data_IF_925076839461
#
_entry.id   IF_925076839461
#
_cell.length_a   1.000
_cell.length_b   1.000
_cell.length_c   1.000
_cell.angle_alpha   90.00
_cell.angle_beta   90.00
_cell.angle_gamma   90.00
#
_symmetry.space_group_name_H-M   'P 1'
#
loop_
_entity.id
_entity.type
_entity.pdbx_description
1 polymer ?
#
# COMPACT_ATOMS: atom_id res chain seq x y z
N UNK A 1 12.63 10.31 -18.84
CA UNK A 1 11.32 10.63 -17.78
C UNK A 1 10.87 9.14 -17.98
N UNK A 2 10.76 8.62 -16.62
CA UNK A 2 10.32 6.89 -16.65
C UNK A 2 8.87 7.34 -17.17
N UNK A 3 8.24 6.30 -18.05
CA UNK A 3 7.51 6.63 -18.08
C UNK A 3 5.95 5.91 -16.92
N UNK A 4 5.43 6.77 -16.23
CA UNK A 4 4.72 6.48 -15.53
C UNK A 4 3.27 5.83 -15.60
N UNK A 5 3.17 5.69 -16.73
CA UNK A 5 2.11 4.78 -17.15
C UNK A 5 1.95 3.55 -16.85
N UNK A 6 3.43 2.88 -17.31
CA UNK A 6 3.57 1.74 -16.83
C UNK A 6 4.10 1.22 -15.34
N UNK A 7 4.23 2.24 -14.53
CA UNK A 7 4.28 1.80 -12.87
C UNK A 7 3.77 2.15 -12.11
N UNK A 8 3.17 1.92 -11.57
CA UNK A 8 1.86 1.29 -10.14
C UNK A 8 2.79 1.48 -8.45
N UNK A 9 2.70 2.35 -7.78
CA UNK A 9 2.78 2.19 -6.16
C UNK A 9 1.53 2.57 -5.33
N UNK A 10 1.54 1.21 -5.30
CA UNK A 10 0.64 0.85 -4.16
C UNK A 10 0.71 1.06 -2.67
N UNK A 11 0.01 1.65 -1.80
CA UNK A 11 0.18 1.87 -0.17
C UNK A 11 -0.76 0.75 0.19
N UNK A 12 -0.36 0.08 1.55
CA UNK A 12 -0.91 -0.91 2.37
C UNK A 12 -1.19 -0.57 3.61
N UNK A 13 -1.30 -0.44 4.99
CA UNK A 13 -1.51 -0.12 6.13
C UNK A 13 -1.76 -1.09 6.92
N UNK A 14 -1.32 -2.33 7.50
CA UNK A 14 -1.64 -3.51 8.01
C UNK A 14 -0.87 -3.65 9.11
N UNK A 15 -1.78 -4.57 10.19
CA UNK A 15 -1.00 -4.99 11.71
C UNK A 15 -1.21 -6.85 10.89
N UNK A 16 -0.74 -7.63 12.15
CA UNK A 16 -0.48 -8.78 12.42
C UNK A 16 -2.61 -9.68 11.81
N UNK A 17 -3.06 -8.94 12.70
CA UNK A 17 -4.57 -9.44 12.53
C UNK A 17 -5.15 -9.73 11.09
N UNK A 18 -4.65 -8.45 10.06
CA UNK A 18 -5.22 -7.78 8.88
C UNK A 18 -4.12 -8.59 7.64
N UNK A 19 -3.18 -9.51 8.04
CA UNK A 19 -2.00 -9.55 7.26
C UNK A 19 -2.60 -10.11 5.85
N UNK A 20 -3.28 -11.76 6.12
CA UNK A 20 -4.09 -12.74 5.54
C UNK A 20 -5.40 -11.22 4.75
N UNK A 21 -6.15 -10.73 5.23
CA UNK A 21 -7.09 -10.05 4.44
C UNK A 21 -6.11 -9.45 2.67
N UNK A 22 -5.18 -8.32 3.79
CA UNK A 22 -4.42 -7.45 2.67
C UNK A 22 -3.43 -8.78 1.64
N UNK A 23 -3.16 -9.59 1.97
CA UNK A 23 -2.68 -11.04 1.28
C UNK A 23 -3.29 -11.18 -0.28
N UNK A 24 -5.22 -11.37 0.05
CA UNK A 24 -5.76 -11.52 -0.31
C UNK A 24 -6.15 -9.99 -1.50
N UNK A 25 -6.40 -9.00 -0.53
CA UNK A 25 -6.29 -8.04 -1.62
C UNK A 25 -5.17 -7.70 -2.75
N UNK A 26 -4.04 -7.85 -2.30
CA UNK A 26 -2.70 -7.27 -2.79
C UNK A 26 -2.64 -8.65 -4.11
N UNK A 27 -3.14 -10.12 -3.77
CA UNK A 27 -3.14 -11.35 -5.09
C UNK A 27 -4.23 -10.56 -6.04
N UNK A 28 -5.38 -10.13 -5.42
CA UNK A 28 -6.79 -10.05 -6.67
C UNK A 28 -6.16 -8.43 -7.74
N UNK A 29 -5.43 -7.52 -7.27
CA UNK A 29 -4.68 -6.55 -7.42
C UNK A 29 -3.55 -6.86 -8.70
N UNK A 30 -2.74 -7.60 -7.95
CA UNK A 30 -2.00 -8.45 -9.19
C UNK A 30 -2.48 -9.11 -10.13
N UNK A 31 -3.32 -10.29 -10.18
CA UNK A 31 -4.21 -10.95 -11.33
C UNK A 31 -4.71 -10.25 -12.11
N UNK A 32 -5.35 -8.70 -11.58
CA UNK A 32 -6.20 -7.76 -12.75
C UNK A 32 -5.14 -6.59 -13.15
N UNK A 33 -3.57 -6.72 -12.93
CA UNK A 33 -2.82 -5.28 -13.43
C UNK A 33 -1.33 -6.25 -13.79
N UNK A 34 -1.80 -7.14 -15.11
CA UNK A 34 -0.54 -7.40 -15.73
C UNK A 34 0.09 -6.63 -16.86
N UNK A 35 -0.58 -6.28 -17.14
CA UNK A 35 -0.25 -4.62 -18.02
C UNK A 35 0.71 -4.05 -17.53
N UNK A 36 0.77 -3.40 -16.27
CA UNK A 36 2.28 -3.13 -15.70
C UNK A 36 3.44 -4.01 -15.87
N UNK A 37 4.13 -2.41 -15.97
CA UNK A 37 5.64 -3.51 -16.20
C UNK A 37 6.43 -3.57 -14.53
N UNK A 38 6.04 -2.84 -13.55
CA UNK A 38 6.23 -2.47 -12.33
C UNK A 38 5.01 -2.14 -11.82
N UNK A 39 4.91 -3.00 -10.85
CA UNK A 39 3.86 -2.78 -9.68
C UNK A 39 4.65 -2.65 -8.29
N UNK A 40 5.19 -1.82 -7.23
CA UNK A 40 5.59 -1.31 -6.05
C UNK A 40 4.57 -1.42 -4.85
N UNK A 41 4.75 -2.74 -3.92
CA UNK A 41 3.79 -3.17 -3.04
C UNK A 41 4.09 -2.17 -1.79
N UNK A 42 3.98 -0.85 -1.15
CA UNK A 42 4.53 -0.75 0.08
C UNK A 42 4.15 -0.94 1.51
N UNK A 43 4.06 -1.45 1.86
CA UNK A 43 3.59 -1.70 3.16
C UNK A 43 3.82 -1.19 4.78
N UNK A 44 3.15 -0.22 5.39
CA UNK A 44 3.22 0.23 6.58
C UNK A 44 3.10 -0.87 7.62
N UNK A 45 3.99 -1.65 8.27
CA UNK A 45 4.46 -2.79 8.96
C UNK A 45 3.89 -1.97 9.95
N UNK A 46 3.29 -2.40 10.79
CA UNK A 46 2.03 -2.34 12.17
C UNK A 46 2.62 -3.36 13.13
N UNK A 47 3.97 -4.43 13.35
CA UNK A 47 4.11 -5.18 13.69
C UNK A 47 3.47 -6.67 12.87
N UNK A 48 3.90 -7.09 11.77
CA UNK A 48 3.61 -8.18 11.06
C UNK A 48 4.50 -8.90 11.55
N UNK A 49 3.93 -10.47 11.97
CA UNK A 49 4.88 -11.68 11.82
C UNK A 49 5.87 -11.80 11.34
N UNK A 50 7.05 -12.07 11.32
CA UNK A 50 8.05 -12.90 10.18
C UNK A 50 7.16 -13.74 9.24
N UNK A 51 6.12 -14.67 9.85
CA UNK A 51 5.95 -16.04 9.14
C UNK A 51 4.92 -14.96 8.53
N UNK A 52 4.18 -14.02 8.67
CA UNK A 52 2.76 -13.53 7.18
C UNK A 52 3.93 -12.76 6.62
N UNK A 53 5.00 -11.86 6.66
CA UNK A 53 5.80 -11.10 6.06
C UNK A 53 6.26 -12.25 4.71
N UNK A 54 6.74 -13.47 5.13
CA UNK A 54 7.17 -14.10 4.49
C UNK A 54 6.27 -15.03 3.48
N UNK A 55 5.10 -15.40 4.04
CA UNK A 55 3.83 -15.84 3.06
C UNK A 55 3.69 -14.89 2.07
N UNK A 56 3.33 -13.45 2.37
CA UNK A 56 3.31 -12.29 1.66
C UNK A 56 4.33 -12.12 -0.06
N UNK A 57 5.77 -12.06 0.68
CA UNK A 57 7.07 -12.36 -0.15
C UNK A 57 6.83 -13.19 -1.08
N UNK A 58 6.39 -14.50 -0.58
CA UNK A 58 6.33 -15.39 -1.39
C UNK A 58 5.26 -15.64 -2.54
N UNK A 59 4.18 -14.80 -1.76
CA UNK A 59 3.31 -14.86 -3.02
C UNK A 59 3.10 -13.91 -4.11
N UNK A 60 3.98 -12.96 -3.92
CA UNK A 60 4.39 -11.64 -4.46
C UNK A 60 5.43 -12.23 -5.91
N UNK A 61 6.18 -12.79 -5.15
CA UNK A 61 7.21 -13.47 -6.17
C UNK A 61 6.89 -14.13 -7.08
N UNK A 62 5.59 -14.51 -7.28
CA UNK A 62 5.17 -15.41 -8.19
C UNK A 62 4.59 -14.46 -9.14
N UNK A 63 4.45 -13.13 -9.03
CA UNK A 63 4.10 -12.01 -10.22
C UNK A 63 5.77 -11.58 -10.70
N UNK A 64 6.03 -11.73 -11.55
CA UNK A 64 7.53 -11.39 -12.30
C UNK A 64 7.92 -9.23 -12.50
N UNK A 65 6.33 -9.07 -12.45
CA UNK A 65 6.08 -7.64 -12.45
C UNK A 65 5.56 -6.85 -11.10
N UNK A 66 5.62 -7.42 -10.01
CA UNK A 66 5.71 -7.02 -8.55
C UNK A 66 6.81 -6.79 -7.94
N UNK A 67 6.78 -6.08 -6.74
CA UNK A 67 8.15 -6.12 -5.78
C UNK A 67 6.96 -5.61 -4.23
N UNK A 68 7.43 -6.45 -3.20
CA UNK A 68 6.73 -6.15 -1.87
C UNK A 68 7.72 -5.53 -1.12
N UNK A 69 7.29 -3.96 -0.49
CA UNK A 69 8.29 -3.43 0.75
C UNK A 69 7.88 -3.12 1.96
N UNK A 70 8.55 -3.77 2.99
CA UNK A 70 7.94 -3.45 4.34
C UNK A 70 8.38 -2.16 5.12
N UNK A 71 7.01 -1.11 5.43
CA UNK A 71 8.07 -0.21 6.30
C UNK A 71 8.16 0.23 7.64
N UNK A 72 8.72 -0.48 8.44
CA UNK A 72 8.43 -0.22 9.54
C UNK A 72 7.99 1.01 10.22
N UNK A 73 6.77 0.77 11.31
CA UNK A 73 6.26 1.67 11.78
C UNK A 73 5.93 2.43 13.35
N UNK A 74 7.12 1.08 13.76
CA UNK A 74 7.28 1.47 15.06
C UNK A 74 7.99 2.58 15.89
N UNK A 75 8.78 3.21 15.24
CA UNK A 75 9.53 4.73 15.45
C UNK A 75 8.14 6.03 15.37
N UNK A 76 6.78 5.89 14.65
CA UNK A 76 6.21 6.60 14.39
C UNK A 76 4.88 6.40 15.34
N UNK A 77 5.11 4.81 15.58
CA UNK A 77 4.02 4.13 16.97
C UNK A 77 4.40 5.17 18.25
N UNK A 78 5.35 5.10 18.76
CA UNK A 78 6.15 5.77 19.44
C UNK A 78 5.77 7.30 19.68
N UNK A 79 5.88 8.10 18.90
CA UNK A 79 5.75 9.50 18.73
C UNK A 79 4.23 9.89 18.69
N UNK A 80 3.35 8.92 17.98
CA UNK A 80 1.74 9.05 18.66
C UNK A 80 1.40 8.58 19.77
N UNK A 81 2.24 7.83 20.39
CA UNK A 81 1.07 7.42 21.75
C UNK A 81 1.71 8.66 22.79
N UNK A 82 2.39 9.49 22.50
CA UNK A 82 2.40 10.53 23.62
C UNK A 82 1.40 11.74 23.25
N UNK A 83 0.66 11.64 22.38
CA UNK A 83 0.25 12.93 21.58
C UNK A 83 -1.47 12.33 21.64
N UNK A 84 -2.12 11.03 21.81
CA UNK A 84 -2.81 10.05 21.67
C UNK A 84 -3.85 9.86 22.88
N UNK A 85 -5.14 10.80 23.51
CA UNK A 85 -6.11 10.24 24.51
C UNK A 85 -7.13 9.41 23.93
N UNK A 86 -6.68 8.42 22.99
CA UNK A 86 -8.07 8.05 22.06
C UNK A 86 -7.85 6.43 21.30
N UNK A 87 -8.86 6.35 21.76
CA UNK A 87 -8.71 4.33 20.96
C UNK A 87 -9.23 4.49 19.60
N UNK A 88 -8.22 5.32 18.93
CA UNK A 88 -8.55 4.60 17.45
C UNK A 88 -7.04 4.41 17.31
N UNK A 89 -7.82 2.90 15.89
CA UNK A 89 -6.47 2.08 15.56
C UNK A 89 -5.31 2.67 15.02
N UNK A 90 -4.03 2.45 15.44
CA UNK A 90 -2.65 3.40 15.23
C UNK A 90 -2.59 2.83 13.38
N UNK A 91 -2.90 1.85 12.77
CA UNK A 91 -3.16 1.23 11.45
C UNK A 91 -3.92 2.59 11.01
N UNK A 92 -5.18 3.47 11.20
CA UNK A 92 -5.82 4.39 11.12
C UNK A 92 -5.04 5.99 10.70
N UNK A 93 -4.13 5.81 11.89
CA UNK A 93 -3.03 7.35 11.53
C UNK A 93 -2.09 7.12 10.66
N UNK A 94 -1.52 5.99 10.50
CA UNK A 94 -0.26 5.88 9.63
C UNK A 94 -0.68 6.08 8.17
N UNK A 95 -1.62 6.29 7.91
CA UNK A 95 -1.91 7.15 6.61
C UNK A 95 -1.63 8.37 6.18
N UNK A 96 -1.82 9.21 7.43
CA UNK A 96 -1.22 10.73 7.66
C UNK A 96 -0.13 10.99 7.51
N UNK A 97 1.04 10.11 7.75
CA UNK A 97 2.22 10.39 7.63
C UNK A 97 3.03 9.37 6.52
N UNK A 98 2.29 9.04 5.42
CA UNK A 98 2.36 7.95 4.49
C UNK A 98 3.64 8.90 4.04
N UNK A 99 3.52 10.35 3.50
CA UNK A 99 4.03 10.78 2.87
C UNK A 99 5.95 10.83 3.27
N UNK A 100 5.95 11.29 4.58
CA UNK A 100 6.89 10.69 5.61
C UNK A 100 8.09 9.69 5.23
N UNK A 101 7.23 8.35 5.36
CA UNK A 101 7.44 6.88 5.29
C UNK A 101 8.07 6.59 3.55
N UNK A 102 7.17 7.08 2.11
CA UNK A 102 7.61 6.86 1.73
C UNK A 102 9.16 7.05 1.03
N UNK A 103 9.57 6.28 0.34
CA UNK A 103 10.99 7.22 -0.31
C UNK A 103 10.62 8.59 -1.52
N UNK A 104 11.64 9.49 -1.41
CA UNK A 104 11.14 10.64 -1.86
C UNK A 104 11.58 10.93 -3.20
N UNK A 105 11.48 9.72 -4.10
CA UNK A 105 11.04 8.76 -5.74
C UNK A 105 9.80 8.50 -6.03
N UNK A 106 9.08 8.42 -5.04
CA UNK A 106 7.32 8.46 -4.96
C UNK A 106 6.67 9.83 -5.08
N UNK A 107 6.34 10.17 -5.71
CA UNK A 107 5.58 11.49 -6.29
C UNK A 107 3.71 10.91 -6.20
N UNK A 108 3.55 9.95 -6.61
CA UNK A 108 1.94 9.07 -6.55
C UNK A 108 2.24 8.04 -6.05
N UNK A 109 1.18 7.62 -5.07
CA UNK A 109 0.79 6.23 -4.74
C UNK A 109 -0.60 5.81 -4.49
N UNK A 110 -1.44 4.81 -5.10
CA UNK A 110 -2.82 4.52 -4.74
C UNK A 110 -3.03 3.63 -3.08
N UNK A 111 -3.39 4.75 -2.22
CA UNK A 111 -3.46 3.88 -1.02
C UNK A 111 -4.77 2.83 -1.51
N UNK A 112 -4.69 1.59 -0.80
CA UNK A 112 -5.78 0.73 -0.50
C UNK A 112 -5.70 0.09 1.18
N UNK A 113 -7.53 0.18 1.30
CA UNK A 113 -7.42 -0.45 2.59
C UNK A 113 -7.23 -1.96 2.60
N UNK A 114 -7.26 -2.93 3.43
CA UNK A 114 -6.74 -4.18 3.29
C UNK A 114 -8.01 -5.04 2.79
N UNK A 115 -9.32 -4.81 2.87
CA UNK A 115 -10.29 -5.89 3.43
C UNK A 115 -10.86 -5.28 1.90
N UNK A 116 -10.20 -4.95 0.51
CA UNK A 116 -10.68 -4.57 -0.20
C UNK A 116 -10.49 -5.78 -1.33
N UNK A 117 -11.34 -5.95 -2.36
CA UNK A 117 -11.30 -6.86 -3.26
C UNK A 117 -10.98 -6.10 -4.76
N UNK A 118 -9.73 -6.34 -5.32
CA UNK A 118 -9.60 -5.62 -7.01
C UNK A 118 -10.19 -6.59 -8.42
N UNK A 119 -11.04 -6.35 -8.57
CA UNK A 119 -12.16 -7.08 -10.05
C UNK A 119 -11.75 -6.83 -11.10
N UNK A 120 -10.69 -5.58 -11.45
CA UNK A 120 -11.18 -4.84 -12.71
C UNK A 120 -9.35 -4.31 -12.76
N UNK A 121 -8.79 -4.09 -13.90
CA UNK A 121 -7.56 -3.45 -14.27
C UNK A 121 -7.71 -2.01 -13.58
N UNK A 122 -6.77 -1.54 -13.09
CA UNK A 122 -6.53 0.06 -12.39
C UNK A 122 -6.02 0.47 -13.05
N UNK A 123 -6.00 0.67 -14.52
CA UNK A 123 -4.94 1.65 -15.55
C UNK A 123 -5.46 3.04 -15.23
N UNK A 124 -6.95 2.73 -15.19
CA UNK A 124 -7.33 4.33 -15.35
C UNK A 124 -7.76 4.97 -14.26
N UNK A 125 -7.66 4.44 -13.53
CA UNK A 125 -7.66 5.12 -12.16
C UNK A 125 -6.23 5.69 -11.59
N UNK A 126 -5.10 4.97 -12.11
CA UNK A 126 -3.73 5.20 -11.91
C UNK A 126 -3.69 6.49 -12.49
N UNK A 127 -3.91 6.44 -14.06
CA UNK A 127 -3.56 7.80 -14.99
C UNK A 127 -4.52 9.04 -14.96
N UNK A 128 -5.57 8.67 -13.41
CA UNK A 128 -6.64 10.21 -13.23
C UNK A 128 -5.88 10.99 -12.78
N UNK A 129 -5.79 12.44 -13.85
CA UNK A 129 -5.05 13.57 -13.44
C UNK A 129 -5.32 14.14 -12.22
N UNK A 130 -4.11 14.57 -11.06
CA UNK A 130 -4.29 15.29 -9.78
C UNK A 130 -3.87 16.47 -9.54
N UNK A 131 -4.74 17.34 -10.76
CA UNK A 131 -4.38 18.57 -11.35
C UNK A 131 -4.34 19.53 -10.66
N UNK A 132 -5.20 19.99 -9.48
CA UNK A 132 -5.67 20.76 -8.72
C UNK A 132 -5.85 20.35 -7.35
N UNK A 133 -5.45 19.02 -6.95
CA UNK A 133 -5.75 18.25 -5.72
C UNK A 133 -4.88 17.07 -5.37
N UNK A 134 -4.14 17.11 -4.55
CA UNK A 134 -3.10 16.30 -4.19
C UNK A 134 -3.61 14.95 -3.59
N UNK A 135 -5.15 14.50 -3.29
CA UNK A 135 -5.56 13.55 -3.27
C UNK A 135 -7.09 13.90 -4.22
N UNK A 136 -7.07 12.43 -5.13
CA UNK A 136 -8.20 11.95 -5.27
C UNK A 136 -9.15 11.08 -4.89
N UNK A 137 -10.33 10.78 -4.35
CA UNK A 137 -10.97 9.60 -4.01
C UNK A 137 -12.18 9.41 -5.21
N UNK A 138 -11.77 8.08 -4.97
CA UNK A 138 -12.27 7.09 -6.23
C UNK A 138 -13.61 6.64 -5.29
N UNK A 139 -14.97 7.17 -5.95
CA UNK A 139 -16.39 6.54 -5.76
C UNK A 139 -16.52 4.96 -6.31
N UNK A 140 -16.07 3.87 -5.80
CA UNK A 140 -16.69 2.51 -6.51
C UNK A 140 -18.62 2.51 -6.37
#
# INVERSE_FOLDING_TARGET
MADDTKRMNVLYSSDDNYAQHMGVSIYSLLRHNAEFENIRLYVIDNDISPENRDKLREMVSRFSNAEIMFLPFLEWKEKLRLNMSWDISISSYARLFMGEMLPETVDRVLYADCDMIVCEPLRELWNTPLDLCNIRLCQI
#
